data_IF_787257134909
#
_entry.id   IF_787257134909
#
_cell.length_a   1.000
_cell.length_b   1.000
_cell.length_c   1.000
_cell.angle_alpha   90.00
_cell.angle_beta   90.00
_cell.angle_gamma   90.00
#
_symmetry.space_group_name_H-M   'P 1'
#
loop_
_entity.id
_entity.type
_entity.pdbx_description
1 polymer ?
#
# COMPACT_ATOMS: atom_id res chain seq x y z
N UNK A 1 -8.78 -17.00 6.23
CA UNK A 1 -7.38 -17.40 7.03
C UNK A 1 -8.37 -18.49 7.96
N UNK A 2 -7.39 -19.05 8.76
CA UNK A 2 -7.64 -20.17 10.17
C UNK A 2 -6.87 -21.00 10.03
N UNK A 3 -6.63 -21.37 11.60
CA UNK A 3 -5.38 -21.85 12.59
C UNK A 3 -4.66 -22.75 11.31
N UNK A 4 -3.20 -22.82 11.75
CA UNK A 4 -2.79 -23.59 9.98
C UNK A 4 -2.73 -23.94 8.80
N UNK A 5 -4.50 -23.06 8.28
CA UNK A 5 -3.89 -22.46 6.65
C UNK A 5 -3.00 -21.84 5.75
N UNK A 6 -2.91 -21.97 4.68
CA UNK A 6 -1.88 -21.34 3.62
C UNK A 6 -1.99 -19.87 4.02
N UNK A 7 -0.56 -19.76 4.02
CA UNK A 7 0.25 -18.27 3.88
C UNK A 7 1.17 -18.26 3.29
N UNK A 8 0.98 -17.69 1.80
CA UNK A 8 -0.29 -16.51 1.74
C UNK A 8 -1.00 -17.77 1.26
N UNK A 9 -2.72 -16.95 0.96
CA UNK A 9 -3.35 -17.75 0.45
C UNK A 9 -3.78 -16.96 -0.79
N UNK A 10 -4.06 -17.96 -1.89
CA UNK A 10 -4.89 -17.28 -3.36
C UNK A 10 -6.48 -16.80 -2.95
N UNK A 11 -6.85 -15.53 -2.81
CA UNK A 11 -8.09 -15.07 -2.70
C UNK A 11 -8.96 -14.62 -3.81
N UNK A 12 -8.19 -14.39 -5.10
CA UNK A 12 -8.80 -14.61 -6.58
C UNK A 12 -7.99 -15.18 -7.35
N UNK A 13 -8.55 -15.63 -8.65
CA UNK A 13 -8.13 -16.40 -10.14
C UNK A 13 -7.86 -15.56 -10.96
N UNK A 14 -7.21 -14.84 -11.63
CA UNK A 14 -7.24 -14.82 -13.05
C UNK A 14 -8.09 -15.42 -13.80
N UNK A 15 -9.15 -14.59 -14.16
CA UNK A 15 -10.02 -15.13 -15.54
C UNK A 15 -9.60 -15.43 -16.53
N UNK A 16 -10.03 -17.10 -17.16
CA UNK A 16 -9.62 -17.93 -18.17
C UNK A 16 -9.55 -17.11 -19.24
N UNK A 17 -10.06 -15.99 -19.28
CA UNK A 17 -9.78 -15.16 -20.95
C UNK A 17 -8.92 -14.29 -20.79
N UNK A 18 -7.90 -13.88 -19.84
CA UNK A 18 -6.27 -13.51 -19.62
C UNK A 18 -5.41 -14.79 -19.50
N UNK A 19 -5.80 -16.22 -19.65
CA UNK A 19 -4.58 -16.90 -18.92
C UNK A 19 -3.56 -17.18 -20.14
N UNK A 20 -3.80 -16.35 -21.52
CA UNK A 20 -2.78 -16.46 -22.47
C UNK A 20 -1.63 -15.65 -22.09
N UNK A 21 -2.25 -14.47 -21.44
CA UNK A 21 -1.32 -13.01 -20.95
C UNK A 21 -2.09 -12.19 -19.75
N UNK A 22 -1.63 -13.21 -18.53
CA UNK A 22 -2.23 -12.82 -17.07
C UNK A 22 -1.37 -11.34 -16.29
N UNK A 23 -2.51 -10.41 -16.18
CA UNK A 23 -2.19 -8.98 -15.26
C UNK A 23 -0.83 -9.54 -14.24
N UNK A 24 -0.22 -8.62 -13.80
CA UNK A 24 0.40 -9.02 -12.77
C UNK A 24 -0.02 -9.41 -11.63
N UNK A 25 0.41 -10.50 -10.57
CA UNK A 25 -0.31 -11.08 -9.29
C UNK A 25 -0.27 -9.90 -8.13
N UNK A 26 -1.31 -10.06 -7.65
CA UNK A 26 -1.60 -8.83 -6.63
C UNK A 26 -1.33 -9.72 -5.51
N UNK A 27 -0.09 -9.36 -4.36
CA UNK A 27 -0.50 -9.56 -2.68
C UNK A 27 -0.56 -8.63 -1.89
N UNK A 28 -1.61 -8.99 -0.94
CA UNK A 28 -2.40 -8.00 -0.28
C UNK A 28 -1.87 -8.30 0.90
N UNK A 29 -1.26 -7.20 1.74
CA UNK A 29 -1.16 -7.67 3.64
C UNK A 29 -2.28 -6.86 4.38
N UNK A 30 -2.25 -8.01 5.28
CA UNK A 30 -3.20 -7.34 6.55
C UNK A 30 -3.19 -6.46 6.85
N UNK A 31 -4.17 -5.75 7.68
CA UNK A 31 -3.83 -4.19 8.60
C UNK A 31 -3.50 -4.70 9.72
N UNK A 32 -3.74 -3.41 10.95
CA UNK A 32 -3.13 -3.84 12.37
C UNK A 32 -4.28 -4.85 12.80
N UNK A 33 -5.17 -5.28 12.38
CA UNK A 33 -5.97 -5.77 13.02
C UNK A 33 -5.57 -7.56 12.65
N UNK A 34 -4.77 -7.86 11.48
CA UNK A 34 -3.93 -9.38 11.50
C UNK A 34 -4.93 -10.10 10.58
N UNK A 35 -5.44 -9.63 10.08
CA UNK A 35 -6.57 -10.68 9.12
C UNK A 35 -7.03 -10.72 7.87
N UNK A 36 -7.46 -11.32 7.01
CA UNK A 36 -7.40 -11.13 5.53
C UNK A 36 -8.53 -10.89 5.21
N UNK A 37 -10.12 -10.50 6.07
CA UNK A 37 -11.22 -10.83 5.60
C UNK A 37 -11.63 -9.35 4.49
N UNK A 38 -11.23 -8.69 4.86
CA UNK A 38 -11.63 -7.40 3.97
C UNK A 38 -10.87 -7.75 2.54
N UNK A 39 -10.31 -8.68 2.17
CA UNK A 39 -9.58 -9.08 0.74
C UNK A 39 -10.99 -9.95 0.20
N UNK A 40 -11.46 -10.82 1.13
CA UNK A 40 -12.37 -11.98 0.46
C UNK A 40 -13.29 -11.19 0.29
N UNK A 41 -13.82 -9.57 1.06
CA UNK A 41 -15.22 -9.52 0.55
C UNK A 41 -15.03 -8.30 -1.10
N UNK A 42 -13.63 -8.45 -1.52
CA UNK A 42 -13.84 -7.86 -2.50
C UNK A 42 -14.51 -8.28 -3.86
N UNK A 43 -14.89 -7.72 -4.74
CA UNK A 43 -15.44 -8.49 -5.92
C UNK A 43 -14.25 -8.82 -6.79
N UNK A 44 -14.35 -9.06 -8.07
CA UNK A 44 -13.08 -9.17 -8.97
C UNK A 44 -11.89 -8.14 -9.19
N UNK A 45 -10.65 -8.31 -9.28
CA UNK A 45 -10.16 -7.64 -9.83
C UNK A 45 -8.88 -7.96 -11.05
N UNK A 46 -9.68 -9.39 -11.54
CA UNK A 46 -9.08 -9.73 -12.84
C UNK A 46 -7.74 -10.23 -13.33
N UNK A 47 -7.29 -10.56 -11.74
CA UNK A 47 -6.07 -10.69 -11.83
C UNK A 47 -6.05 -12.05 -10.67
N UNK A 48 -4.97 -12.53 -10.53
CA UNK A 48 -4.51 -13.55 -9.27
C UNK A 48 -3.97 -12.63 -8.10
N UNK A 49 -5.22 -13.14 -7.23
CA UNK A 49 -4.59 -12.34 -5.72
C UNK A 49 -4.14 -12.95 -4.63
N UNK A 50 -3.47 -12.35 -3.92
CA UNK A 50 -3.08 -13.43 -2.88
C UNK A 50 -3.29 -12.32 -1.85
N UNK A 51 -3.13 -12.91 -0.80
CA UNK A 51 -3.41 -12.44 0.94
C UNK A 51 -2.86 -13.01 1.63
N UNK A 52 -1.88 -12.25 2.42
CA UNK A 52 -1.05 -12.81 3.92
C UNK A 52 -1.49 -12.01 4.91
N UNK A 53 -1.56 -13.21 6.11
CA UNK A 53 -2.47 -12.76 6.64
C UNK A 53 -1.31 -12.84 8.05
N UNK A 54 -1.31 -12.51 9.38
CA UNK A 54 -0.50 -12.37 10.26
C UNK A 54 -0.32 -13.70 11.26
N UNK A 55 0.71 -14.52 10.49
CA UNK A 55 1.04 -15.71 11.34
C UNK A 55 0.95 -16.17 12.78
N UNK A 56 1.34 -14.84 13.20
CA UNK A 56 0.82 -15.01 14.76
C UNK A 56 -0.16 -14.34 15.77
N UNK A 57 -1.32 -14.47 14.74
CA UNK A 57 -3.13 -13.82 15.16
C UNK A 57 -3.24 -14.49 16.14
N UNK A 58 -3.54 -16.17 15.93
CA UNK A 58 -4.27 -17.28 16.47
C UNK A 58 -3.25 -17.11 17.99
N UNK A 59 -1.91 -17.02 18.14
CA UNK A 59 -1.58 -16.98 19.29
C UNK A 59 -1.47 -15.58 19.93
N UNK A 60 -2.07 -14.91 19.68
CA UNK A 60 -1.70 -13.49 19.84
C UNK A 60 -0.52 -12.99 19.82
N UNK A 61 1.04 -13.57 19.61
CA UNK A 61 2.41 -13.28 19.87
C UNK A 61 2.95 -11.56 19.20
N UNK A 62 3.57 -10.84 19.83
CA UNK A 62 4.19 -10.03 19.17
C UNK A 62 5.39 -10.37 18.56
N UNK A 63 5.88 -9.51 17.39
CA UNK A 63 6.48 -9.29 16.68
C UNK A 63 8.13 -8.71 17.44
N UNK A 64 8.77 -9.83 17.67
CA UNK A 64 9.97 -9.39 18.81
C UNK A 64 11.06 -8.14 17.69
N UNK A 65 11.09 -8.68 16.60
CA UNK A 65 12.08 -8.03 15.42
C UNK A 65 11.19 -6.97 14.90
N UNK A 66 9.90 -6.81 15.25
CA UNK A 66 9.02 -5.29 15.04
C UNK A 66 8.44 -5.59 13.60
N UNK A 67 8.44 -4.90 12.75
CA UNK A 67 8.23 -4.68 11.45
C UNK A 67 8.62 -5.48 10.38
N UNK A 68 9.90 -5.22 10.57
CA UNK A 68 11.26 -5.38 9.72
C UNK A 68 11.30 -6.98 9.95
N UNK A 69 11.21 -7.88 10.74
CA UNK A 69 11.26 -8.91 10.95
C UNK A 69 9.51 -9.82 10.38
N UNK A 70 8.58 -8.71 10.40
CA UNK A 70 7.28 -8.88 10.06
C UNK A 70 7.77 -9.06 8.08
N UNK A 71 8.11 -8.17 8.00
CA UNK A 71 8.20 -7.86 6.63
C UNK A 71 9.46 -9.08 5.45
N UNK A 72 9.85 -9.50 5.97
CA UNK A 72 11.03 -10.80 5.34
C UNK A 72 10.38 -11.57 5.77
N UNK A 73 9.06 -12.09 7.08
CA UNK A 73 8.60 -13.61 6.78
C UNK A 73 7.75 -12.96 6.04
N UNK A 74 7.07 -12.43 5.50
CA UNK A 74 6.02 -11.98 4.08
C UNK A 74 6.68 -12.30 2.97
N UNK A 75 7.80 -12.08 2.78
CA UNK A 75 9.00 -12.37 1.91
C UNK A 75 8.75 -13.88 1.51
N UNK A 76 9.59 -14.07 2.52
CA UNK A 76 9.95 -16.06 2.74
C UNK A 76 8.47 -16.70 2.61
N UNK A 77 7.28 -15.92 2.72
CA UNK A 77 6.08 -16.54 2.80
C UNK A 77 5.77 -16.41 0.68
N UNK A 78 6.07 -15.56 0.30
CA UNK A 78 5.48 -15.59 -1.17
C UNK A 78 6.85 -15.97 -2.31
N UNK A 79 7.99 -16.25 -1.61
CA UNK A 79 8.88 -16.70 -2.32
C UNK A 79 8.90 -18.67 -1.78
N UNK A 80 8.22 -18.86 -0.91
CA UNK A 80 8.22 -20.11 -0.50
C UNK A 80 6.57 -21.14 -1.26
N UNK A 81 5.56 -19.89 -1.75
CA UNK A 81 4.16 -20.35 -2.20
C UNK A 81 4.58 -20.24 -4.17
N UNK A 82 6.12 -19.87 -4.30
CA UNK A 82 6.83 -19.93 -5.67
C UNK A 82 6.26 -18.73 -6.73
N UNK A 83 6.06 -17.75 -6.22
CA UNK A 83 5.94 -16.51 -6.91
C UNK A 83 6.94 -16.25 -7.34
N UNK A 84 7.28 -15.68 -8.77
CA UNK A 84 8.39 -15.21 -9.08
C UNK A 84 8.55 -14.15 -10.37
N UNK A 85 8.99 -13.56 -10.68
CA UNK A 85 9.26 -12.10 -11.97
C UNK A 85 8.63 -10.89 -10.86
N UNK A 86 8.02 -10.05 -11.65
CA UNK A 86 6.98 -9.06 -11.36
C UNK A 86 5.88 -8.87 -10.13
N UNK A 87 5.52 -8.86 -9.66
CA UNK A 87 4.25 -9.08 -8.91
C UNK A 87 4.14 -7.46 -8.39
N UNK A 88 2.96 -6.75 -7.90
CA UNK A 88 2.50 -5.86 -7.50
C UNK A 88 2.56 -6.17 -5.68
N UNK A 89 2.38 -5.50 -5.21
CA UNK A 89 2.25 -5.21 -3.33
C UNK A 89 1.10 -4.43 -3.59
N UNK A 90 0.31 -4.40 -1.75
CA UNK A 90 -0.54 -3.59 -1.70
C UNK A 90 -1.06 -4.36 0.08
N UNK A 91 -1.77 -3.05 0.30
CA UNK A 91 -2.52 -3.41 1.63
C UNK A 91 -3.28 -2.03 2.05
N UNK A 92 -4.11 -2.51 2.89
CA UNK A 92 -5.10 -1.29 3.64
C UNK A 92 -4.06 -0.92 5.36
N UNK A 93 -3.90 -0.09 5.79
CA UNK A 93 -3.31 0.69 6.93
C UNK A 93 -2.06 -0.24 6.98
N UNK A 94 -1.54 -0.90 8.28
CA UNK A 94 -0.51 -1.30 8.40
C UNK A 94 0.30 -1.95 7.01
N UNK A 95 -0.51 -2.59 5.81
CA UNK A 95 -0.02 -3.38 5.21
C UNK A 95 0.46 -2.86 3.75
N UNK A 96 -0.26 -1.36 4.10
CA UNK A 96 0.87 -0.46 3.37
C UNK A 96 2.30 -0.11 3.97
N UNK A 97 2.54 0.02 4.79
CA UNK A 97 3.95 0.05 5.48
C UNK A 97 4.49 -1.27 5.43
N UNK A 98 4.10 -2.21 5.27
CA UNK A 98 4.76 -3.10 5.09
C UNK A 98 4.73 -3.48 3.90
N UNK A 99 4.13 -3.36 2.63
CA UNK A 99 4.19 -3.71 1.31
C UNK A 99 5.32 -2.42 0.74
N UNK A 100 5.28 -0.98 1.20
CA UNK A 100 7.04 -0.50 0.81
C UNK A 100 8.13 -1.02 2.17
N UNK A 101 8.28 -1.59 3.03
CA UNK A 101 8.88 -2.17 3.68
C UNK A 101 9.78 -3.52 3.08
N UNK A 102 8.80 -4.32 2.79
CA UNK A 102 9.52 -5.59 1.42
C UNK A 102 9.83 -5.08 0.24
N UNK A 103 9.66 -4.06 -0.21
CA UNK A 103 9.64 -3.27 -1.87
C UNK A 103 11.64 -2.89 -1.42
N UNK A 104 11.68 -2.33 -0.31
CA UNK A 104 12.16 -1.84 -0.12
C UNK A 104 13.74 -2.95 0.79
N UNK A 105 13.48 -3.88 1.31
CA UNK A 105 14.30 -5.09 1.19
C UNK A 105 14.80 -5.71 0.12
N UNK A 106 13.84 -6.15 -0.73
CA UNK A 106 13.86 -5.94 -1.86
C UNK A 106 15.14 -5.30 -2.68
N UNK A 107 14.58 -4.22 -3.20
CA UNK A 107 15.83 -2.85 -3.44
C UNK A 107 17.27 -3.16 -2.42
N UNK A 108 17.44 -3.18 -1.63
CA UNK A 108 19.15 -3.66 -0.84
C UNK A 108 19.47 -4.71 -1.49
N UNK A 109 18.77 -6.18 -1.72
CA UNK A 109 19.11 -6.63 -2.14
C UNK A 109 18.39 -7.77 -3.44
N UNK A 110 18.12 -7.62 -4.38
CA UNK A 110 17.57 -7.57 -5.65
C UNK A 110 17.52 -9.55 -6.20
N UNK A 111 19.01 -9.28 -5.72
CA UNK A 111 19.59 -10.93 -6.34
C UNK A 111 19.01 -12.24 -5.10
N UNK A 112 18.79 -11.96 -4.08
CA UNK A 112 18.15 -12.43 -3.18
C UNK A 112 17.13 -12.90 -3.02
N UNK A 113 16.03 -12.39 -4.07
CA UNK A 113 14.77 -12.77 -4.32
C UNK A 113 14.23 -12.80 -5.89
N UNK A 114 13.91 -14.28 -6.00
CA UNK A 114 12.86 -14.33 -7.27
C UNK A 114 12.02 -13.56 -7.86
N UNK A 115 11.75 -12.78 -7.09
CA UNK A 115 10.45 -11.20 -7.19
C UNK A 115 10.85 -9.89 -7.66
N UNK A 116 10.01 -9.10 -8.24
CA UNK A 116 10.54 -7.59 -8.37
C UNK A 116 9.43 -6.98 -7.56
N UNK A 117 9.40 -5.94 -7.74
CA UNK A 117 7.56 -4.93 -6.80
C UNK A 117 7.81 -3.98 -8.10
N UNK A 118 6.81 -4.25 -9.80
CA UNK A 118 6.37 -3.65 -10.31
C UNK A 118 5.75 -2.57 -9.70
N UNK A 119 4.85 -2.59 -9.38
CA UNK A 119 3.82 -1.78 -8.65
C UNK A 119 3.84 -1.17 -6.87
N UNK A 120 2.55 -0.58 -6.22
CA UNK A 120 2.25 -0.70 -5.08
C UNK A 120 0.69 0.18 -5.36
N UNK A 121 -0.04 -1.05 -4.51
CA UNK A 121 -1.57 -0.36 -4.50
C UNK A 121 -1.87 -0.24 -2.88
N UNK A 122 -1.92 0.79 -2.66
CA UNK A 122 -1.69 1.70 -1.01
C UNK A 122 -2.99 1.68 -0.19
N UNK A 123 -3.75 1.56 0.22
CA UNK A 123 -4.97 1.49 0.76
C UNK A 123 -5.07 2.27 1.71
N UNK A 124 -5.30 3.20 2.04
CA UNK A 124 -5.64 4.46 3.03
C UNK A 124 -4.76 4.35 4.14
N UNK A 125 -3.29 4.22 3.43
CA UNK A 125 -2.24 4.12 4.46
C UNK A 125 -1.14 5.60 4.63
N UNK A 126 -1.51 6.45 5.71
CA UNK A 126 -0.97 7.74 5.88
C UNK A 126 0.38 7.80 5.73
N UNK A 127 1.39 8.65 5.73
CA UNK A 127 2.74 9.08 5.53
C UNK A 127 3.01 8.80 7.53
N UNK A 128 3.90 7.79 7.60
CA UNK A 128 4.16 7.71 9.14
C UNK A 128 5.76 7.80 9.54
N UNK A 129 5.66 8.51 10.52
CA UNK A 129 7.02 8.20 11.60
C UNK A 129 6.66 7.52 12.89
N UNK A 130 7.36 7.39 13.06
CA UNK A 130 7.80 6.60 14.63
C UNK A 130 6.66 7.43 15.57
N UNK A 131 5.65 7.05 16.29
CA UNK A 131 4.84 7.67 16.70
C UNK A 131 4.92 8.26 18.03
N UNK A 132 6.48 7.82 18.58
CA UNK A 132 6.87 8.60 19.84
C UNK A 132 7.55 9.95 19.06
N UNK A 133 7.54 10.48 17.91
CA UNK A 133 7.84 11.73 17.43
C UNK A 133 6.93 12.49 16.93
N UNK A 134 5.52 11.99 17.31
CA UNK A 134 3.92 13.06 17.01
C UNK A 134 4.10 13.61 18.07
N UNK A 135 3.82 15.07 17.73
CA UNK A 135 3.86 15.86 18.65
C UNK A 135 2.26 16.36 18.87
N UNK A 136 1.35 16.39 17.83
CA UNK A 136 0.28 16.64 17.80
C UNK A 136 -1.00 15.72 18.80
N UNK A 137 -1.87 17.00 19.49
CA UNK A 137 -2.58 15.81 20.40
C UNK A 137 -3.22 14.67 19.47
N UNK A 138 -3.90 13.99 19.81
CA UNK A 138 -5.11 12.87 19.65
C UNK A 138 -5.62 11.88 19.81
N UNK A 139 -6.75 11.71 19.45
CA UNK A 139 -8.09 10.83 20.11
C UNK A 139 -7.69 9.32 19.41
N UNK A 140 -8.10 8.87 20.53
CA UNK A 140 -8.23 7.14 19.76
C UNK A 140 -9.27 7.19 18.94
N UNK A 141 -9.18 6.38 17.92
CA UNK A 141 -10.34 5.81 17.29
C UNK A 141 -11.17 5.21 17.94
N UNK A 142 -12.91 5.36 17.73
CA UNK A 142 -13.50 4.24 17.91
C UNK A 142 -13.78 3.10 17.43
N UNK A 143 -13.45 1.85 17.60
CA UNK A 143 -13.45 0.63 17.53
C UNK A 143 -14.42 0.10 18.39
N UNK A 144 -16.07 -0.30 17.92
CA UNK A 144 -17.01 -0.73 18.59
C UNK A 144 -16.77 -2.84 18.88
N UNK A 145 -16.76 -2.90 20.01
CA UNK A 145 -17.06 -4.57 19.56
C UNK A 145 -15.83 -5.19 19.17
N UNK A 146 -14.20 -4.98 19.13
CA UNK A 146 -13.88 -6.01 18.39
C UNK A 146 -13.55 -7.49 19.04
N UNK A 147 -13.01 -8.34 18.76
CA UNK A 147 -13.00 -9.61 18.90
C UNK A 147 -11.36 -9.37 19.52
N UNK A 148 -11.49 -10.70 20.39
CA UNK A 148 -9.68 -10.16 21.22
C UNK A 148 -8.75 -10.50 20.70
N UNK A 149 -8.87 -11.76 19.32
CA UNK A 149 -7.16 -11.55 18.70
C UNK A 149 -7.18 -10.23 18.35
N UNK A 150 -8.48 -9.44 17.66
CA UNK A 150 -8.21 -8.60 16.45
C UNK A 150 -8.03 -7.56 17.68
N UNK A 151 -8.24 -6.92 18.95
CA UNK A 151 -7.69 -6.29 19.35
C UNK A 151 -6.33 -6.44 20.08
N UNK A 152 -6.13 -8.04 20.38
CA UNK A 152 -4.60 -7.94 20.25
C UNK A 152 -3.88 -7.80 19.63
N UNK A 153 -4.38 -8.09 18.20
CA UNK A 153 -3.49 -7.68 16.89
C UNK A 153 -3.24 -5.75 16.89
N UNK A 154 -4.29 -5.70 16.99
CA UNK A 154 -4.15 -3.54 17.27
C UNK A 154 -3.13 -3.05 18.32
N UNK A 155 -3.25 -3.94 19.73
CA UNK A 155 -2.16 -3.58 20.69
C UNK A 155 -0.62 -4.00 20.40
N UNK A 156 -0.11 -5.18 19.87
CA UNK A 156 0.46 -5.53 19.13
C UNK A 156 1.35 -4.30 18.07
N UNK A 157 0.18 -4.32 17.15
CA UNK A 157 0.84 -3.21 15.83
C UNK A 157 0.87 -1.89 16.53
N UNK A 158 0.56 -1.26 17.54
CA UNK A 158 0.83 -0.29 18.24
C UNK A 158 2.55 0.24 19.22
N UNK A 159 2.64 -0.86 19.33
CA UNK A 159 3.68 -1.52 20.06
C UNK A 159 4.82 -1.30 18.90
N UNK A 160 4.77 -2.01 17.93
CA UNK A 160 5.54 -1.92 16.90
C UNK A 160 5.95 -0.60 16.03
N UNK A 161 4.69 0.22 15.98
CA UNK A 161 4.95 1.40 15.58
C UNK A 161 4.81 2.59 16.43
N UNK A 162 5.39 2.76 17.41
CA UNK A 162 5.24 3.63 18.59
C UNK A 162 7.26 4.28 18.22
N UNK A 163 8.15 3.12 18.02
CA UNK A 163 9.48 3.37 17.71
C UNK A 163 9.73 3.42 16.45
N UNK A 164 8.80 2.75 14.95
CA UNK A 164 9.59 2.25 13.67
C UNK A 164 8.78 3.79 13.51
N UNK A 165 10.13 3.76 12.53
CA UNK A 165 9.94 4.96 11.32
C UNK A 165 9.98 4.17 10.02
N UNK A 166 9.57 4.25 8.46
CA UNK A 166 9.00 3.85 7.51
C UNK A 166 10.72 3.91 7.01
N UNK A 167 11.03 2.80 6.53
CA UNK A 167 12.47 2.89 5.29
C UNK A 167 12.62 4.25 4.88
N UNK A 168 13.97 4.05 4.98
CA UNK A 168 14.03 5.17 3.90
C UNK A 168 14.69 4.85 2.68
N UNK A 169 14.61 6.13 1.43
CA UNK A 169 15.44 5.72 0.44
C UNK A 169 16.16 6.93 -0.05
N UNK A 170 17.16 6.74 -0.77
CA UNK A 170 18.39 7.53 -0.85
C UNK A 170 17.75 9.00 -1.83
N UNK A 171 16.62 8.36 -2.72
CA UNK A 171 16.10 9.06 -3.37
C UNK A 171 16.87 9.54 -4.84
N UNK A 172 17.89 8.91 -5.08
CA UNK A 172 18.58 8.40 -6.38
C UNK A 172 17.99 7.71 -7.17
N UNK A 173 16.83 7.88 -7.38
CA UNK A 173 16.51 7.53 -8.73
C UNK A 173 15.34 7.84 -8.99
N UNK A 174 14.86 9.54 -8.29
CA UNK A 174 13.55 10.66 -8.61
C UNK A 174 14.30 12.02 -8.85
N UNK A 175 15.14 12.69 -8.57
CA UNK A 175 15.28 13.97 -8.60
C UNK A 175 15.19 14.07 -10.13
N UNK A 176 15.85 13.65 -11.18
CA UNK A 176 15.98 13.15 -12.50
C UNK A 176 14.99 12.31 -13.38
N UNK A 177 14.17 12.42 -12.90
CA UNK A 177 13.14 11.06 -13.36
C UNK A 177 12.31 11.99 -14.44
N UNK A 178 12.34 11.83 -15.71
CA UNK A 178 11.65 12.53 -16.73
C UNK A 178 10.61 11.62 -16.92
N UNK A 179 9.43 12.91 -17.50
CA UNK A 179 7.91 12.90 -17.72
C UNK A 179 7.88 11.10 -17.72
N UNK A 180 6.93 11.16 -16.64
CA UNK A 180 5.99 9.64 -16.77
C UNK A 180 5.27 9.68 -17.50
N UNK A 181 5.00 8.58 -18.63
CA UNK A 181 4.14 8.36 -19.18
C UNK A 181 3.06 7.37 -19.03
N UNK A 182 1.64 7.29 -18.65
CA UNK A 182 0.88 6.48 -17.96
C UNK A 182 -0.45 6.03 -19.47
N UNK A 183 -0.78 5.07 -19.47
CA UNK A 183 -1.69 4.77 -20.36
C UNK A 183 -3.11 4.10 -19.98
N UNK A 184 -4.06 4.85 -19.70
CA UNK A 184 -5.42 4.18 -18.93
C UNK A 184 -6.47 4.24 -19.76
N UNK A 185 -7.41 3.05 -20.06
CA UNK A 185 -8.07 2.97 -21.24
C UNK A 185 -8.28 3.88 -22.96
N UNK A 186 -7.23 3.54 -23.47
CA UNK A 186 -6.34 3.78 -24.24
C UNK A 186 -5.95 5.69 -24.32
N UNK A 187 -6.25 6.66 -23.28
CA UNK A 187 -6.09 7.96 -23.02
C UNK A 187 -4.76 7.73 -22.47
N UNK A 188 -3.67 8.71 -22.78
CA UNK A 188 -1.71 8.98 -22.73
C UNK A 188 -1.72 10.03 -21.84
N UNK A 189 -1.53 9.81 -20.68
CA UNK A 189 -1.25 11.02 -19.76
C UNK A 189 0.59 11.48 -19.27
N UNK A 190 0.77 12.29 -19.66
CA UNK A 190 1.89 12.50 -19.19
C UNK A 190 2.32 13.52 -17.94
N UNK A 191 3.01 12.84 -17.06
CA UNK A 191 2.83 13.40 -15.61
C UNK A 191 4.45 14.50 -15.40
N UNK A 192 4.51 14.96 -15.10
CA UNK A 192 5.78 15.76 -14.33
C UNK A 192 6.12 15.24 -13.19
N UNK A 193 7.42 14.92 -12.86
CA UNK A 193 7.67 15.01 -11.36
C UNK A 193 7.00 15.09 -10.51
N UNK A 194 6.20 16.41 -10.01
CA UNK A 194 5.36 17.43 -9.12
C UNK A 194 3.80 17.06 -9.25
N UNK A 195 3.85 15.95 -10.77
CA UNK A 195 2.21 15.92 -11.11
C UNK A 195 1.88 14.13 -10.21
N UNK A 196 0.69 13.89 -10.22
CA UNK A 196 -0.21 12.74 -10.06
C UNK A 196 -1.31 12.93 -10.52
N UNK A 197 -1.99 11.81 -10.92
CA UNK A 197 -3.34 11.61 -11.15
C UNK A 197 -4.14 11.36 -10.36
N UNK A 198 -5.22 12.19 -10.37
CA UNK A 198 -6.57 12.40 -9.33
C UNK A 198 -7.91 12.31 -9.73
N UNK A 199 -8.34 11.07 -8.68
CA UNK A 199 -9.91 10.69 -8.67
C UNK A 199 -10.58 11.27 -7.57
N UNK A 200 -11.77 12.28 -7.72
CA UNK A 200 -12.67 12.01 -6.80
C UNK A 200 -13.48 11.08 -6.40
N UNK A 201 -13.83 10.73 -5.48
CA UNK A 201 -14.74 9.52 -4.64
C UNK A 201 -16.28 9.64 -5.76
N UNK A 202 -16.86 10.69 -5.80
CA UNK A 202 -18.42 10.38 -6.79
C UNK A 202 -17.55 10.38 -8.74
N UNK A 203 -16.43 10.14 -8.91
CA UNK A 203 -15.81 10.37 -10.11
C UNK A 203 -15.83 9.00 -10.89
N UNK A 204 -16.30 9.50 -12.17
CA UNK A 204 -16.57 8.29 -12.83
C UNK A 204 -15.17 7.60 -13.47
N UNK A 205 -15.10 6.44 -14.22
CA UNK A 205 -13.98 5.35 -14.48
C UNK A 205 -12.57 6.33 -15.68
N UNK A 206 -13.86 7.29 -16.99
CA UNK A 206 -13.16 7.65 -17.85
C UNK A 206 -12.19 8.77 -17.74
N UNK A 207 -12.93 9.89 -16.41
CA UNK A 207 -12.22 11.36 -16.45
C UNK A 207 -11.09 11.52 -15.51
N UNK A 208 -9.90 11.92 -15.38
CA UNK A 208 -8.93 11.71 -14.47
C UNK A 208 -8.43 13.08 -14.69
N UNK A 209 -8.26 13.75 -13.14
CA UNK A 209 -7.47 15.19 -13.04
C UNK A 209 -5.82 14.59 -12.98
N UNK A 210 -5.34 16.25 -13.24
CA UNK A 210 -3.86 16.23 -12.72
C UNK A 210 -3.67 17.07 -11.88
N UNK A 211 -3.36 17.05 -10.70
CA UNK A 211 -3.40 17.90 -9.48
C UNK A 211 -1.55 17.95 -9.68
N UNK A 212 -1.05 19.46 -8.77
CA UNK A 212 0.58 19.63 -8.67
C UNK A 212 0.99 18.85 -7.33
N UNK A 213 1.83 18.94 -7.09
CA UNK A 213 2.33 18.01 -5.53
C UNK A 213 3.81 18.73 -5.22
N UNK A 214 3.93 18.71 -3.81
CA UNK A 214 4.99 19.47 -3.60
C UNK A 214 6.34 18.59 -3.89
N UNK A 215 7.57 18.55 -4.61
CA UNK A 215 8.36 17.59 -4.79
C UNK A 215 8.91 17.52 -3.33
N UNK A 216 9.63 16.08 -3.23
CA UNK A 216 10.14 15.37 -2.00
C UNK A 216 11.93 15.93 -2.13
N UNK A 217 12.24 17.21 -1.00
CA UNK A 217 13.85 17.62 -0.94
C UNK A 217 15.10 16.67 -0.31
N UNK A 218 15.44 15.95 -0.69
CA UNK A 218 16.48 15.11 0.34
C UNK A 218 17.77 16.65 0.65
N UNK A 219 18.29 16.56 1.82
CA UNK A 219 19.17 17.15 2.41
C UNK A 219 19.91 15.88 2.79
N UNK A 220 21.49 16.44 2.32
CA UNK A 220 22.61 15.54 2.78
C UNK A 220 22.51 14.02 1.89
N UNK A 221 23.53 13.53 1.57
CA UNK A 221 23.73 12.16 1.10
C UNK A 221 24.29 11.31 2.06
N UNK A 222 22.99 10.04 2.26
CA UNK A 222 23.68 9.37 3.32
C UNK A 222 23.77 7.66 2.24
N UNK A 223 24.95 7.46 2.79
CA UNK A 223 25.06 5.77 2.27
C UNK A 223 24.68 4.44 2.59
N UNK A 224 24.08 4.41 3.76
CA UNK A 224 23.70 3.26 4.59
C UNK A 224 22.28 3.51 3.90
N UNK A 225 21.49 4.03 2.59
CA UNK A 225 20.20 3.75 2.34
C UNK A 225 20.13 3.30 1.33
N UNK A 226 18.84 2.55 1.21
CA UNK A 226 18.64 1.82 0.24
C UNK A 226 18.66 2.86 -0.89
N UNK A 227 19.04 2.38 -2.08
CA UNK A 227 19.46 3.16 -3.48
C UNK A 227 17.73 3.45 -4.29
N UNK A 228 17.60 4.61 -5.10
CA UNK A 228 16.77 4.63 -5.70
C UNK A 228 15.09 5.47 -5.08
N UNK A 229 14.24 5.07 -5.44
CA UNK A 229 12.66 5.40 -5.18
C UNK A 229 11.93 4.19 -4.96
N UNK A 230 10.95 4.13 -4.33
CA UNK A 230 10.42 3.17 -4.59
C UNK A 230 9.68 3.12 -5.48
N UNK A 231 8.76 1.85 -6.29
CA UNK A 231 8.49 1.17 -7.05
C UNK A 231 7.03 2.27 -6.80
N UNK A 232 6.86 2.46 -8.13
CA UNK A 232 5.34 3.65 -8.31
C UNK A 232 4.01 2.78 -7.49
N UNK A 233 3.18 3.84 -7.07
CA UNK A 233 2.10 3.57 -6.06
C UNK A 233 0.88 4.19 -7.06
N UNK A 234 -0.01 3.17 -6.63
CA UNK A 234 -1.72 4.42 -6.37
C UNK A 234 -1.85 4.35 -4.85
N UNK A 235 -2.53 5.60 -4.66
CA UNK A 235 -3.22 5.65 -3.23
C UNK A 235 -4.62 5.67 -3.51
N UNK A 236 -5.23 5.02 -2.58
CA UNK A 236 -6.77 4.91 -2.28
C UNK A 236 -7.07 5.89 -0.86
N UNK A 237 -7.75 6.79 -1.18
CA UNK A 237 -7.72 7.48 0.29
C UNK A 237 -9.31 7.85 0.65
N UNK A 238 -9.08 7.38 1.74
CA UNK A 238 -10.59 7.21 2.57
C UNK A 238 -10.56 9.17 2.79
N UNK A 239 -11.88 10.04 2.22
CA UNK A 239 -11.75 10.90 3.07
C UNK A 239 -12.51 11.17 3.80
N UNK A 240 -13.23 11.07 4.58
CA UNK A 240 -14.04 10.99 6.15
C UNK A 240 -12.36 10.54 6.83
N UNK A 241 -12.37 11.49 8.04
CA UNK A 241 -12.01 11.00 9.74
C UNK A 241 -12.57 9.90 10.23
N UNK A 242 -11.70 9.21 10.80
CA UNK A 242 -12.36 8.25 11.49
C UNK A 242 -12.82 8.99 12.70
N UNK A 243 -13.70 8.21 13.25
CA UNK A 243 -14.73 8.69 14.58
C UNK A 243 -13.94 8.52 15.98
N UNK A 244 -13.71 9.38 16.64
CA UNK A 244 -12.95 9.65 17.93
C UNK A 244 -14.11 8.74 18.71
N UNK A 245 -13.11 8.16 19.53
CA UNK A 245 -14.06 7.44 21.16
C UNK A 245 -14.23 8.27 22.25
N UNK A 246 -13.26 9.78 22.45
CA UNK A 246 -13.75 10.81 22.97
C UNK A 246 -13.42 12.39 21.92
N UNK A 247 -14.71 12.68 21.63
CA UNK A 247 -14.59 14.14 20.76
C UNK A 247 -14.82 15.39 21.28
N UNK A 248 -14.72 15.47 23.01
CA UNK A 248 -14.88 16.58 23.57
C UNK A 248 -13.88 17.74 23.28
N UNK A 249 -12.53 17.52 22.65
CA UNK A 249 -11.61 18.34 22.48
C UNK A 249 -11.48 18.55 20.93
N UNK A 250 -12.27 18.00 20.70
CA UNK A 250 -12.09 18.13 18.66
C UNK A 250 -10.86 17.31 17.95
N UNK A 251 -10.01 16.92 18.57
CA UNK A 251 -8.97 15.88 18.32
C UNK A 251 -8.89 15.14 17.51
N UNK A 252 -8.44 15.20 16.29
CA UNK A 252 -8.48 14.20 15.44
C UNK A 252 -7.75 12.65 15.82
N UNK A 253 -8.07 11.58 15.26
CA UNK A 253 -7.33 9.98 15.35
C UNK A 253 -6.42 10.49 14.72
N UNK A 254 -5.26 9.52 15.43
CA UNK A 254 -3.69 9.54 15.22
C UNK A 254 -3.51 9.10 13.12
N UNK A 255 -4.71 8.30 12.74
CA UNK A 255 -4.58 8.20 11.52
C UNK A 255 -5.35 9.39 10.81
N UNK A 256 -5.73 10.24 11.21
CA UNK A 256 -6.38 11.32 10.42
C UNK A 256 -5.69 12.96 10.40
N UNK A 257 -4.51 12.38 11.22
CA UNK A 257 -3.69 13.81 11.10
C UNK A 257 -3.34 14.38 9.97
N UNK A 258 -3.31 14.01 8.77
CA UNK A 258 -3.04 13.96 7.49
C UNK A 258 -4.45 13.81 6.54
N UNK A 259 -5.20 13.74 7.06
CA UNK A 259 -6.24 13.45 6.26
C UNK A 259 -6.92 14.20 5.14
N UNK A 260 -6.76 15.84 5.73
CA UNK A 260 -7.26 16.73 4.68
C UNK A 260 -6.29 16.85 3.44
N UNK A 261 -4.98 16.45 3.64
CA UNK A 261 -4.32 16.29 2.43
C UNK A 261 -4.27 15.01 1.76
N UNK A 262 -4.24 15.37 0.49
CA UNK A 262 -4.41 14.46 -0.73
C UNK A 262 -3.68 13.50 -0.93
N UNK A 263 -2.34 13.46 -0.64
CA UNK A 263 -1.63 12.93 -0.57
C UNK A 263 -1.22 12.05 1.18
N UNK A 264 -2.26 12.48 1.93
CA UNK A 264 -2.14 11.94 3.30
C UNK A 264 -0.84 12.03 4.23
N UNK A 265 0.03 13.19 3.75
CA UNK A 265 1.17 13.60 4.18
C UNK A 265 2.35 13.06 3.53
N UNK A 266 2.09 11.99 2.63
CA UNK A 266 3.51 11.59 1.92
C UNK A 266 3.52 12.95 0.95
N UNK A 267 3.42 13.72 0.24
CA UNK A 267 4.00 15.11 -0.52
C UNK A 267 5.21 16.21 0.55
N UNK A 268 5.85 15.70 -0.50
CA UNK A 268 6.85 16.60 0.08
C UNK A 268 7.48 16.04 1.37
N UNK A 269 7.29 14.96 1.95
CA UNK A 269 8.03 13.98 2.94
C UNK A 269 8.68 12.29 3.06
N UNK A 270 8.67 12.69 1.90
CA UNK A 270 9.20 11.13 1.46
C UNK A 270 9.35 11.14 0.02
N UNK A 271 10.58 10.01 -0.86
CA UNK A 271 10.89 9.67 -2.27
C UNK A 271 9.50 9.92 -2.71
N UNK A 272 9.12 10.65 -4.37
CA UNK A 272 7.86 10.56 -4.93
C UNK A 272 7.44 9.81 -5.98
N UNK A 273 6.72 8.85 -5.46
CA UNK A 273 6.35 7.72 -5.86
C UNK A 273 4.92 7.32 -6.08
N UNK A 274 3.81 8.14 -5.65
CA UNK A 274 2.84 7.95 -5.61
C UNK A 274 2.46 8.62 -6.99
N UNK A 275 1.65 7.47 -8.13
CA UNK A 275 1.49 8.70 -9.39
C UNK A 275 0.12 8.37 -9.60
N UNK A 276 -0.81 7.76 -8.62
CA UNK A 276 -2.44 8.05 -8.58
C UNK A 276 -2.99 8.26 -7.10
N UNK A 277 -3.76 9.05 -7.15
CA UNK A 277 -4.55 9.30 -5.88
C UNK A 277 -6.34 9.13 -6.38
N UNK A 278 -6.77 7.92 -5.95
CA UNK A 278 -7.94 8.15 -5.97
C UNK A 278 -8.91 8.09 -4.69
N UNK A 279 -9.46 8.91 -4.64
CA UNK A 279 -10.42 9.17 -3.27
C UNK A 279 -11.75 7.94 -2.93
N UNK A 280 -12.28 7.74 -1.90
CA UNK A 280 -13.11 6.97 -1.36
C UNK A 280 -14.24 7.57 -0.69
N UNK A 281 -15.01 7.42 -0.72
CA UNK A 281 -16.37 8.28 0.21
C UNK A 281 -16.81 7.16 1.61
N UNK A 282 -15.40 7.29 2.65
CA UNK A 282 -15.41 6.27 3.79
C UNK A 282 -14.45 6.97 4.44
N UNK A 283 -14.67 6.31 6.03
CA UNK A 283 -13.53 6.67 6.91
C UNK A 283 -12.49 5.57 6.78
N UNK A 284 -11.94 5.24 7.26
CA UNK A 284 -10.64 4.53 7.46
C UNK A 284 -10.61 2.93 8.04
N UNK A 285 -11.99 3.01 8.84
CA UNK A 285 -12.19 1.75 9.56
C UNK A 285 -13.52 1.00 9.49
N UNK A 286 -14.25 2.03 8.11
CA UNK A 286 -15.47 1.81 7.61
C UNK A 286 -15.40 0.93 6.30
N UNK A 287 -13.83 1.83 5.65
CA UNK A 287 -14.09 1.84 4.01
C UNK A 287 -14.56 0.01 3.92
N UNK A 288 -14.08 -0.93 4.58
CA UNK A 288 -14.59 -2.45 4.14
C UNK A 288 -15.59 -2.82 5.02
N UNK A 289 -16.46 -2.83 4.68
CA UNK A 289 -17.96 -3.69 5.11
C UNK A 289 -18.52 -4.26 4.46
N UNK A 290 -18.75 -5.87 5.12
CA UNK A 290 -19.54 -7.16 4.16
C UNK A 290 -21.13 -6.19 4.36
N UNK A 291 -21.38 -5.95 4.82
CA UNK A 291 -23.18 -5.74 5.43
C UNK A 291 -23.39 -4.55 4.12
N UNK A 292 -22.45 -3.99 3.21
CA UNK A 292 -22.65 -2.44 2.82
C UNK A 292 -22.08 -3.37 1.45
N UNK A 293 -22.72 -4.22 0.34
CA UNK A 293 -22.10 -4.51 -0.61
C UNK A 293 -22.05 -3.75 -2.07
N UNK A 294 -23.04 -1.92 -1.84
CA UNK A 294 -22.62 -1.95 -3.20
C UNK A 294 -21.77 -0.49 -2.69
N UNK A 295 -20.76 -0.42 -1.56
CA UNK A 295 -19.80 0.37 -1.02
C UNK A 295 -19.05 -0.89 -1.48
N UNK A 296 -18.72 -2.05 -1.00
CA UNK A 296 -17.59 -3.05 -1.69
C UNK A 296 -17.87 -2.83 -3.12
N UNK A 297 -18.63 -2.72 -3.82
CA UNK A 297 -18.41 -2.69 -5.13
C UNK A 297 -17.94 -1.62 -5.60
N UNK A 298 -17.68 -0.28 -5.14
CA UNK A 298 -17.25 1.20 -5.27
C UNK A 298 -15.68 0.55 -5.16
N UNK A 299 -15.63 0.14 -3.77
CA UNK A 299 -14.08 0.28 -3.40
C UNK A 299 -13.57 -0.92 -4.56
N UNK A 300 -14.04 -1.97 -4.18
CA UNK A 300 -13.63 -3.16 -5.33
C UNK A 300 -13.42 -2.42 -7.13
N UNK A 301 -13.90 -1.63 -7.35
CA UNK A 301 -13.93 -0.97 -8.66
C UNK A 301 -12.73 0.40 -8.31
N UNK A 302 -12.39 0.88 -7.73
CA UNK A 302 -12.05 1.59 -7.30
C UNK A 302 -9.92 1.35 -7.08
N UNK A 303 -10.16 0.12 -6.66
CA UNK A 303 -8.84 -0.73 -6.71
C UNK A 303 -8.52 -0.87 -8.54
N UNK A 304 -9.49 -1.44 -8.99
CA UNK A 304 -9.43 -1.98 -10.05
C UNK A 304 -8.75 -0.73 -11.14
N UNK A 305 -9.45 0.45 -10.57
CA UNK A 305 -8.76 1.41 -11.25
C UNK A 305 -7.27 2.07 -11.24
N UNK A 306 -7.03 2.06 -9.97
CA UNK A 306 -5.76 1.80 -9.41
C UNK A 306 -4.75 0.93 -9.98
N UNK A 307 -5.36 -0.63 -9.65
CA UNK A 307 -4.32 -1.89 -10.87
C UNK A 307 -4.12 -1.67 -12.40
N UNK A 308 -4.89 -0.44 -13.18
CA UNK A 308 -5.51 -0.09 -14.05
C UNK A 308 -4.36 0.77 -14.31
N UNK A 309 -4.17 1.87 -13.43
CA UNK A 309 -3.25 3.04 -13.95
C UNK A 309 -1.72 2.36 -13.51
N UNK A 310 -1.40 1.43 -12.53
CA UNK A 310 -0.02 1.00 -12.12
C UNK A 310 0.31 -0.21 -13.65
N UNK A 311 -0.93 -1.34 -14.36
CA UNK A 311 -0.68 -1.79 -15.12
C UNK A 311 -0.13 -0.85 -16.69
N UNK A 312 -0.82 0.30 -16.42
CA UNK A 312 -0.54 1.58 -18.04
C UNK A 312 0.61 1.78 -17.84
N UNK A 313 1.90 1.70 -16.40
CA UNK A 313 2.79 2.90 -16.33
C UNK A 313 3.86 2.28 -17.11
N UNK A 314 4.59 3.21 -18.29
CA UNK A 314 5.51 2.93 -19.51
C UNK A 314 7.20 2.44 -18.23
N UNK A 315 7.22 2.04 -17.97
CA UNK A 315 8.76 1.86 -17.10
C UNK A 315 9.77 1.50 -18.04
N UNK A 316 10.27 2.32 -18.47
CA UNK A 316 11.61 1.95 -19.23
C UNK A 316 12.71 1.16 -18.54
N UNK A 317 12.39 -0.52 -18.86
CA UNK A 317 13.65 -1.27 -18.65
C UNK A 317 14.99 -1.03 -18.87
N UNK A 318 15.72 -0.83 -18.30
CA UNK A 318 17.16 -0.75 -18.69
C UNK A 318 17.60 -2.06 -19.51
N UNK A 319 17.34 -1.75 -20.65
CA UNK A 319 17.66 -3.48 -21.54
C UNK A 319 19.09 -3.50 -20.61
N UNK A 320 19.08 -5.23 -20.53
CA UNK A 320 19.96 -5.78 -20.44
C UNK A 320 21.00 -5.80 -21.86
N UNK A 321 21.87 -5.25 -21.61
CA UNK A 321 23.11 -5.39 -22.70
C UNK A 321 23.14 -7.17 -22.45
N UNK A 322 22.83 -7.91 -23.43
CA UNK A 322 23.45 -9.29 -23.49
C UNK A 322 25.55 -8.54 -23.74
N UNK A 323 25.95 -8.87 -22.58
CA UNK A 323 27.20 -9.00 -23.19
C UNK A 323 27.59 -10.36 -23.28
N UNK A 324 27.79 -10.32 -25.25
CA UNK A 324 28.50 -11.57 -25.59
C UNK A 324 29.76 -12.20 -24.73
N UNK A 325 30.21 -12.75 -24.45
CA UNK A 325 31.57 -13.71 -24.63
C UNK A 325 30.71 -14.99 -24.49
#
# INVERSE_FOLDING_TARGET
MYEGGPNPTQVQFAPPAKAANPPLPLVLIHDGGGTTFSYFILGSLSRDVWAIHNPKYFDGLAWEGGMDEMARTYLKFIVDEGLSGPIMLGGWSLGGFLSLTMAHLIAQNPDAYPISIAGLLVIDSPYHIARSKVKEATSKAQLDTLPELVQKAFDNCDIMLQNWDLPQWNGGDGGKTKDMKVTIGGQKFKLQPSQVLYKPSDGDHQTWNTIETKPFERKGEDSTLAAGSPPPAVLIRCTKPAKAKDDTQGLPCLIDLHREERLLGWEGRYASFIKAVIDVDADHYGIFDRMDSERMDRITERLAWGLEVLDGLEVKEKKKVLGVF
#
